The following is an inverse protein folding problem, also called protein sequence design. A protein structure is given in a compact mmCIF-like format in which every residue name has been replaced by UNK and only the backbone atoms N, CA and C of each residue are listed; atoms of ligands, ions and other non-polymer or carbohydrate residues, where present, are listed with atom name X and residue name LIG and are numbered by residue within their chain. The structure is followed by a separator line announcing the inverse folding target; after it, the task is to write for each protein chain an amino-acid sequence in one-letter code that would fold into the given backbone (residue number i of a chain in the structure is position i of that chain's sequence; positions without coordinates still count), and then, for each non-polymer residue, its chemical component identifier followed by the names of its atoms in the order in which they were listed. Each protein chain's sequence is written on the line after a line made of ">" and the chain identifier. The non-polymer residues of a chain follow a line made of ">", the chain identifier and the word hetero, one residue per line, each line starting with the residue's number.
data_IF_511389570427
#
_entry.id   IF_511389570427
#
_cell.length_a   1.000
_cell.length_b   1.000
_cell.length_c   1.000
_cell.angle_alpha   90.00
_cell.angle_beta   90.00
_cell.angle_gamma   90.00
#
_symmetry.space_group_name_H-M   'P 1'
#
loop_
_entity.id
_entity.type
_entity.pdbx_description
1 polymer ?
#
# COMPACT_ATOMS: atom_id res chain seq x y z
N UNK A 1 -9.00 -8.57 28.56
CA UNK A 1 -8.79 -7.12 28.16
C UNK A 1 -8.76 -7.13 26.60
N UNK A 2 -9.74 -5.88 25.97
CA UNK A 2 -9.89 -6.01 24.66
C UNK A 2 -8.75 -5.09 24.39
N UNK A 3 -8.20 -5.45 23.31
CA UNK A 3 -6.87 -4.41 22.66
C UNK A 3 -8.16 -3.44 21.19
N UNK A 4 -7.96 -2.23 22.20
CA UNK A 4 -8.68 -1.12 21.09
C UNK A 4 -7.70 -0.51 19.51
N UNK A 5 -7.93 -1.87 19.01
CA UNK A 5 -7.28 -2.07 17.64
C UNK A 5 -8.63 -1.56 16.96
N UNK A 6 -7.87 -0.54 16.08
CA UNK A 6 -8.66 -0.18 14.60
C UNK A 6 -9.32 -0.70 13.82
N UNK A 7 -10.27 -1.51 13.41
CA UNK A 7 -10.92 -2.49 12.90
C UNK A 7 -10.24 -2.50 11.70
N UNK A 8 -10.13 -0.96 10.96
CA UNK A 8 -9.61 -0.91 9.52
C UNK A 8 -7.74 -1.36 9.46
N UNK A 9 -7.49 -1.00 10.82
CA UNK A 9 -5.69 -1.58 11.17
C UNK A 9 -5.53 -3.18 10.79
N UNK A 10 -6.44 -3.98 11.96
CA UNK A 10 -6.18 -5.46 11.69
C UNK A 10 -6.95 -6.05 10.64
N UNK A 11 -7.58 -5.38 9.72
CA UNK A 11 -8.27 -5.94 8.45
C UNK A 11 -7.08 -5.63 7.53
N UNK A 12 -6.33 -4.66 7.10
CA UNK A 12 -5.38 -4.32 6.23
C UNK A 12 -3.93 -4.41 6.26
N UNK A 13 -3.13 -4.55 7.76
CA UNK A 13 -2.15 -4.63 8.37
C UNK A 13 -1.20 -5.69 7.56
N UNK A 14 -2.45 -6.97 8.22
CA UNK A 14 -1.76 -8.50 7.80
C UNK A 14 -1.28 -8.58 5.72
N UNK A 15 -2.95 -8.36 4.99
CA UNK A 15 -2.42 -8.22 3.77
C UNK A 15 -1.24 -7.22 3.79
N UNK A 16 -0.72 -6.00 3.91
CA UNK A 16 0.33 -4.98 3.37
C UNK A 16 1.96 -6.28 3.49
N UNK A 17 1.67 -6.57 5.31
CA UNK A 17 2.75 -7.66 5.60
C UNK A 17 3.00 -8.82 4.43
N UNK A 18 1.79 -9.56 4.36
CA UNK A 18 1.72 -10.70 3.07
C UNK A 18 2.29 -10.14 1.53
N UNK A 19 2.13 -8.91 1.30
CA UNK A 19 2.57 -8.44 0.34
C UNK A 19 3.80 -8.04 0.29
N UNK A 20 4.81 -7.50 1.07
CA UNK A 20 5.68 -6.82 1.09
C UNK A 20 6.89 -8.41 1.40
N UNK A 21 6.39 -9.40 2.66
CA UNK A 21 7.25 -10.63 2.55
C UNK A 21 7.43 -11.42 1.24
N UNK A 22 6.07 -11.09 0.60
CA UNK A 22 5.90 -11.66 -1.18
C UNK A 22 6.54 -10.89 -2.18
N UNK A 23 7.10 -9.59 -1.62
CA UNK A 23 7.53 -8.68 -2.79
C UNK A 23 6.39 -8.31 -4.21
N UNK A 24 5.09 -8.30 -3.55
CA UNK A 24 4.10 -7.86 -4.36
C UNK A 24 3.92 -6.25 -4.42
N UNK A 25 4.82 -5.89 -2.88
CA UNK A 25 4.88 -4.60 -2.75
C UNK A 25 6.21 -4.40 -2.11
N UNK A 26 6.83 -3.50 -2.19
CA UNK A 26 8.00 -2.79 -1.71
C UNK A 26 7.97 -2.12 -0.56
N UNK A 27 8.98 -2.06 0.10
CA UNK A 27 9.09 -1.00 1.19
C UNK A 27 8.52 0.95 0.40
N UNK A 28 7.77 1.76 1.39
CA UNK A 28 7.98 3.05 0.83
C UNK A 28 9.19 3.56 0.33
N UNK A 29 9.20 4.06 -0.83
CA UNK A 29 10.25 5.02 -1.25
C UNK A 29 9.18 6.54 -1.41
N UNK A 30 8.19 6.76 -1.27
CA UNK A 30 7.35 7.75 -1.58
C UNK A 30 6.67 7.96 -2.07
N UNK A 31 5.38 8.94 -1.58
CA UNK A 31 4.41 9.12 -2.41
C UNK A 31 3.82 10.22 -3.10
N UNK A 32 3.15 10.33 -4.95
CA UNK A 32 3.01 11.32 -5.83
C UNK A 32 1.72 11.96 -4.93
N UNK A 33 2.57 13.48 -5.85
CA UNK A 33 1.08 13.77 -5.17
C UNK A 33 -0.13 13.11 -5.28
N UNK A 34 -1.16 13.38 -4.57
CA UNK A 34 -2.88 12.73 -3.94
C UNK A 34 -3.33 13.03 -5.17
N UNK A 35 -4.67 12.71 -5.80
CA UNK A 35 -5.73 13.09 -6.02
C UNK A 35 -7.24 12.46 -6.06
N UNK A 36 -8.26 13.12 -6.68
CA UNK A 36 -9.18 12.51 -6.45
C UNK A 36 -9.82 11.67 -7.53
N UNK A 37 -9.78 10.81 -7.31
CA UNK A 37 -10.29 9.44 -8.64
C UNK A 37 -11.57 9.75 -9.17
N UNK A 38 -12.15 10.20 -10.64
CA UNK A 38 -12.56 10.58 -11.29
C UNK A 38 -13.77 9.11 -11.75
N UNK A 39 -13.21 8.25 -12.09
CA UNK A 39 -13.28 6.91 -12.89
C UNK A 39 -13.71 5.79 -12.56
N UNK A 40 -14.23 4.60 -13.31
CA UNK A 40 -14.03 3.34 -12.51
C UNK A 40 -13.18 2.57 -12.77
N UNK A 41 -13.04 1.63 -11.97
CA UNK A 41 -11.59 0.54 -12.06
C UNK A 41 -10.22 0.73 -11.36
N UNK A 42 -9.92 1.72 -10.96
CA UNK A 42 -8.88 1.66 -9.92
C UNK A 42 -8.69 0.19 -8.66
N UNK A 43 -7.95 -0.02 -8.21
CA UNK A 43 -7.78 -1.18 -7.12
C UNK A 43 -6.57 -0.79 -6.27
N UNK A 44 -6.71 -0.63 -5.02
CA UNK A 44 -6.02 -0.52 -3.94
C UNK A 44 -5.03 -1.74 -3.90
N UNK A 45 -3.74 -1.20 -4.37
CA UNK A 45 -2.53 -2.07 -3.92
C UNK A 45 -2.43 -2.68 -2.80
N UNK A 46 -3.03 -2.19 -1.82
CA UNK A 46 -2.93 -2.53 -0.50
C UNK A 46 -4.26 -3.18 0.32
N UNK A 47 -5.14 -2.97 -0.03
CA UNK A 47 -6.24 -3.66 0.41
C UNK A 47 -6.98 -4.93 -0.52
N UNK A 48 -6.66 -4.13 -2.04
CA UNK A 48 -7.12 -5.07 -3.16
C UNK A 48 -8.72 -4.89 -3.55
N UNK A 49 -9.51 -3.62 -2.67
CA UNK A 49 -10.37 -3.32 -2.98
C UNK A 49 -10.98 -2.33 -4.01
N UNK A 50 -11.41 -2.08 -4.46
CA UNK A 50 -11.54 -0.82 -5.72
C UNK A 50 -11.54 0.51 -4.89
N UNK A 51 -11.01 1.75 -5.84
CA UNK A 51 -11.45 2.91 -5.52
C UNK A 51 -12.02 3.50 -6.30
N UNK A 52 -13.47 3.58 -5.63
CA UNK A 52 -14.68 4.21 -6.20
C UNK A 52 -14.29 5.67 -6.56
N UNK A 53 -15.17 6.32 -7.38
CA UNK A 53 -15.42 7.79 -7.67
C UNK A 53 -15.44 8.53 -6.50
N UNK A 54 -14.91 9.75 -6.45
CA UNK A 54 -14.59 10.69 -5.19
C UNK A 54 -13.95 10.46 -3.97
N UNK A 55 -13.18 9.33 -3.93
CA UNK A 55 -12.31 8.55 -3.18
C UNK A 55 -10.96 9.07 -4.14
N UNK A 56 -10.29 9.83 -2.71
CA UNK A 56 -9.01 10.15 -2.94
C UNK A 56 -7.68 9.01 -3.21
N UNK A 57 -7.16 9.59 -4.28
CA UNK A 57 -6.01 8.05 -4.49
C UNK A 57 -4.43 8.75 -4.38
N UNK A 58 -3.97 7.44 -3.88
CA UNK A 58 -2.30 7.93 -3.12
C UNK A 58 -1.59 7.30 -4.17
N UNK A 59 -1.37 7.86 -5.62
CA UNK A 59 -0.45 6.97 -6.44
C UNK A 59 1.13 6.98 -5.49
N UNK A 60 1.85 5.95 -5.82
CA UNK A 60 3.17 5.43 -5.36
C UNK A 60 4.24 5.21 -6.32
N UNK A 61 5.81 5.63 -6.59
CA UNK A 61 6.08 4.96 -7.81
C UNK A 61 6.87 3.66 -7.09
N UNK A 62 7.07 2.69 -7.20
CA UNK A 62 7.58 1.36 -6.91
C UNK A 62 8.45 0.58 -8.23
N UNK A 63 9.74 0.10 -7.77
CA UNK A 63 10.86 -0.39 -8.87
C UNK A 63 10.12 -1.73 -8.98
N UNK A 64 10.55 -2.12 -10.43
CA UNK A 64 10.62 -1.68 -11.34
C UNK A 64 9.48 -0.74 -11.98
N UNK A 65 10.08 0.52 -12.63
CA UNK A 65 8.36 1.83 -12.47
C UNK A 65 6.96 1.53 -12.95
N UNK A 66 6.76 0.88 -11.61
CA UNK A 66 4.97 0.45 -11.30
C UNK A 66 4.48 2.07 -10.60
N UNK A 67 3.41 2.25 -10.85
CA UNK A 67 2.52 3.23 -10.34
C UNK A 67 1.66 1.68 -9.61
N UNK A 68 1.71 1.86 -8.07
CA UNK A 68 0.92 1.69 -6.90
C UNK A 68 0.15 2.49 -6.94
N UNK A 69 -1.83 2.22 -6.64
CA UNK A 69 -2.24 3.24 -6.16
C UNK A 69 -3.10 3.29 -4.76
N UNK A 70 -3.41 3.16 -3.49
CA UNK A 70 -3.71 3.47 -2.61
C UNK A 70 -4.77 4.37 -1.85
N UNK A 71 -5.98 3.86 -1.40
CA UNK A 71 -6.90 4.30 -0.58
C UNK A 71 -5.79 4.89 0.80
N UNK A 72 -6.37 6.21 1.04
CA UNK A 72 -5.51 7.17 2.47
C UNK A 72 -5.54 6.49 3.02
N UNK A 73 -6.07 5.56 3.96
CA UNK A 73 -5.92 4.72 4.70
C UNK A 73 -4.67 3.70 4.47
N UNK A 74 -4.87 2.79 3.47
CA UNK A 74 -3.62 2.11 2.74
C UNK A 74 -2.67 2.20 2.81
N UNK A 75 -2.51 3.76 2.18
CA UNK A 75 -1.26 4.32 1.86
C UNK A 75 -0.30 4.63 3.34
N UNK A 76 -1.04 5.06 4.30
CA UNK A 76 -0.81 5.41 5.75
C UNK A 76 -0.35 3.81 6.41
N UNK A 77 -0.92 2.90 6.29
CA UNK A 77 -0.73 1.47 6.84
C UNK A 77 0.60 1.28 6.11
N UNK A 78 0.62 1.00 5.15
CA UNK A 78 1.54 1.33 3.70
C UNK A 78 3.15 1.54 4.15
N UNK A 79 3.25 3.11 4.38
CA UNK A 79 4.09 3.86 5.10
C UNK A 79 4.63 3.48 6.26
N UNK A 80 3.79 2.85 7.29
CA UNK A 80 4.17 2.66 8.84
C UNK A 80 4.71 1.36 8.93
N UNK A 81 3.70 0.19 8.20
CA UNK A 81 4.55 -1.09 8.47
C UNK A 81 6.24 -1.60 7.49
N UNK A 82 5.83 -0.85 6.09
CA UNK A 82 6.84 -0.98 5.36
C UNK A 82 8.01 -0.31 5.47
N UNK A 83 7.97 0.65 6.41
CA UNK A 83 9.34 1.49 7.46
C UNK A 83 9.95 0.27 8.60
N UNK A 84 8.94 -0.23 9.02
CA UNK A 84 9.10 -1.35 9.96
C UNK A 84 9.64 -3.06 9.27
N UNK A 85 9.31 -2.84 8.27
CA UNK A 85 10.08 -3.91 7.39
C UNK A 85 11.30 -4.20 6.68
N UNK A 86 12.26 -4.12 7.37
CA UNK A 86 13.72 -3.93 6.59
C UNK A 86 13.53 -5.03 5.01
N UNK A 87 13.86 -4.32 4.02
CA UNK A 87 13.81 -4.81 2.21
C UNK A 87 14.83 -5.75 2.58
N UNK A 88 14.13 -7.18 2.39
CA UNK A 88 15.17 -8.11 1.93
C UNK A 88 15.66 -7.51 0.64
N UNK A 89 16.74 -7.70 0.45
CA UNK A 89 18.07 -7.10 -0.47
C UNK A 89 17.63 -7.94 -1.32
N UNK A 90 16.83 -8.31 -2.95
CA UNK A 90 17.17 -9.14 -3.98
C UNK A 90 18.36 -8.75 -4.39
N UNK A 91 18.99 -10.27 -4.35
CA UNK A 91 20.76 -10.27 -5.03
C UNK A 91 20.32 -9.72 -6.68
N UNK A 92 21.50 -8.69 -6.77
CA UNK A 92 21.04 -7.89 -8.30
C UNK A 92 21.49 -9.36 -9.31
N UNK A 93 20.52 -9.73 -10.28
CA UNK A 93 20.69 -10.85 -11.30
C UNK A 93 21.84 -10.39 -11.66
N UNK A 94 23.01 -11.00 -11.70
CA UNK A 94 24.27 -11.10 -12.52
C UNK A 94 24.42 -11.44 -13.81
#
# INVERSE_FOLDING_TARGET
>A
MTTNVCPRCAEVEPLIIEKLGTGTLDSPDGFEEAFVFMGTGLVCSGCGEPIVQSQWTYPALQRPLRILRFHRWCARIWEVVGMLTPQQDQPAAR
#
